data_IF_359303669119
#
_entry.id   IF_359303669119
#
_cell.length_a   1.000
_cell.length_b   1.000
_cell.length_c   1.000
_cell.angle_alpha   90.00
_cell.angle_beta   90.00
_cell.angle_gamma   90.00
#
_symmetry.space_group_name_H-M   'P 1'
#
loop_
_entity.id
_entity.type
_entity.pdbx_description
1 polymer ?
#
# COMPACT_ATOMS: atom_id res chain seq x y z
N UNK A 1 -5.42 -2.70 -17.42
CA UNK A 1 -5.74 -1.74 -17.21
C UNK A 1 -7.32 -1.59 -17.22
N UNK A 2 -7.82 -1.03 -15.45
CA UNK A 2 -9.50 -1.43 -15.63
C UNK A 2 -9.66 -1.22 -13.82
N UNK A 3 -8.63 0.00 -13.65
CA UNK A 3 -8.74 0.99 -12.13
C UNK A 3 -9.34 2.46 -12.62
N UNK A 4 -9.50 2.85 -13.90
CA UNK A 4 -9.95 4.62 -13.62
C UNK A 4 -11.37 4.49 -13.68
N UNK A 5 -12.28 3.08 -14.12
CA UNK A 5 -13.64 3.36 -13.93
C UNK A 5 -14.38 3.41 -12.51
N UNK A 6 -13.25 2.99 -11.59
CA UNK A 6 -13.97 3.15 -10.39
C UNK A 6 -13.86 4.57 -9.60
N UNK A 7 -13.09 5.55 -10.10
CA UNK A 7 -13.40 6.76 -9.52
C UNK A 7 -13.57 8.14 -10.13
N UNK A 8 -14.22 7.18 -11.56
CA UNK A 8 -15.19 8.01 -12.41
C UNK A 8 -16.60 8.34 -11.80
N UNK A 9 -16.91 7.30 -11.40
CA UNK A 9 -18.41 7.16 -10.56
C UNK A 9 -18.66 8.27 -9.41
N UNK A 10 -17.49 7.69 -8.69
CA UNK A 10 -17.52 8.50 -7.53
C UNK A 10 -17.04 10.00 -7.32
N UNK A 11 -15.86 9.96 -8.05
CA UNK A 11 -16.01 11.80 -7.88
C UNK A 11 -17.52 12.71 -8.84
N UNK A 12 -17.95 11.71 -9.78
CA UNK A 12 -19.33 12.64 -10.29
C UNK A 12 -20.27 12.66 -9.56
N UNK A 13 -20.69 11.33 -8.40
CA UNK A 13 -21.70 11.47 -7.45
C UNK A 13 -21.40 12.70 -6.13
N UNK A 14 -20.00 12.90 -6.21
CA UNK A 14 -19.47 14.11 -4.74
C UNK A 14 -19.78 15.31 -5.47
N UNK A 15 -19.59 15.77 -7.00
CA UNK A 15 -19.95 16.56 -7.76
C UNK A 15 -21.32 16.92 -7.95
N UNK A 16 -21.99 15.63 -8.12
CA UNK A 16 -23.32 16.20 -7.89
C UNK A 16 -23.78 16.20 -6.64
N UNK A 17 -23.81 15.99 -5.35
CA UNK A 17 -23.46 16.12 -3.96
C UNK A 17 -23.64 17.47 -3.60
N UNK A 18 -22.24 18.33 -3.93
CA UNK A 18 -21.66 19.44 -3.43
C UNK A 18 -22.60 20.07 -4.24
N UNK A 19 -22.86 19.95 -5.52
CA UNK A 19 -23.87 20.98 -6.33
C UNK A 19 -25.40 21.07 -5.92
N UNK A 20 -25.84 20.26 -5.28
CA UNK A 20 -26.86 20.59 -4.91
C UNK A 20 -27.42 21.18 -3.33
N UNK A 21 -26.21 21.05 -2.62
CA UNK A 21 -26.02 21.41 -1.76
C UNK A 21 -25.40 22.68 -1.90
N UNK A 22 -24.78 23.66 -2.60
CA UNK A 22 -24.85 24.89 -3.27
C UNK A 22 -25.65 25.34 -3.89
N UNK A 23 -26.67 24.74 -4.37
CA UNK A 23 -28.06 25.66 -4.99
C UNK A 23 -29.11 25.74 -4.52
N UNK A 24 -28.88 25.10 -2.97
CA UNK A 24 -29.82 25.40 -1.87
C UNK A 24 -29.24 26.59 -0.55
N UNK A 25 -28.16 26.94 -0.84
CA UNK A 25 -27.29 27.89 -0.38
C UNK A 25 -27.55 29.30 -0.71
N UNK A 26 -29.02 30.26 -0.01
CA UNK A 26 -29.07 31.36 -0.85
C UNK A 26 -28.52 32.32 -0.13
N UNK A 27 -27.04 32.32 0.55
CA UNK A 27 -26.14 33.64 0.72
C UNK A 27 -24.64 32.50 0.87
N UNK A 28 -23.49 32.37 0.15
CA UNK A 28 -22.42 32.71 0.48
C UNK A 28 -21.51 32.56 -0.50
N UNK A 29 -20.71 33.61 -0.77
CA UNK A 29 -19.68 33.55 -1.79
C UNK A 29 -18.52 32.61 -1.35
N UNK A 30 -18.00 33.18 -0.15
CA UNK A 30 -16.80 32.68 0.99
C UNK A 30 -17.02 31.22 1.16
N UNK A 31 -18.25 30.32 1.10
CA UNK A 31 -18.03 28.71 0.85
C UNK A 31 -17.77 28.22 -0.21
N UNK A 32 -18.24 29.07 -1.77
CA UNK A 32 -18.23 28.63 -2.81
C UNK A 32 -16.63 28.76 -2.74
N UNK A 33 -15.63 29.89 -2.94
CA UNK A 33 -14.10 29.82 -2.99
C UNK A 33 -13.67 28.72 -1.91
N UNK A 34 -13.56 28.56 -0.72
CA UNK A 34 -13.52 27.63 0.13
C UNK A 34 -13.85 26.12 -0.50
N UNK A 35 -14.85 25.75 -1.05
CA UNK A 35 -15.08 24.90 -1.75
C UNK A 35 -13.90 24.47 -3.08
N UNK A 36 -13.94 25.46 -3.95
CA UNK A 36 -12.72 25.61 -5.15
C UNK A 36 -11.25 25.66 -4.55
N UNK A 37 -10.97 26.18 -3.70
CA UNK A 37 -10.09 25.92 -3.04
C UNK A 37 -9.72 24.43 -2.64
N UNK A 38 -10.37 23.78 -1.75
CA UNK A 38 -10.18 22.73 -1.41
C UNK A 38 -10.90 21.76 -2.43
N UNK A 39 -11.34 21.74 -3.67
CA UNK A 39 -11.05 21.00 -4.94
C UNK A 39 -9.62 20.97 -5.21
N UNK A 40 -8.96 22.44 -5.54
CA UNK A 40 -7.64 22.57 -6.18
C UNK A 40 -6.46 21.42 -5.04
N UNK A 41 -6.78 21.72 -3.93
CA UNK A 41 -5.78 21.35 -3.24
C UNK A 41 -5.77 19.71 -3.00
N UNK A 42 -6.94 18.92 -2.93
CA UNK A 42 -7.57 17.67 -3.33
C UNK A 42 -7.06 17.17 -4.96
N UNK A 43 -6.95 17.94 -5.66
CA UNK A 43 -6.75 17.42 -7.21
C UNK A 43 -5.18 17.43 -7.09
N UNK A 44 -4.63 18.10 -6.39
CA UNK A 44 -3.53 18.30 -6.23
C UNK A 44 -2.54 17.68 -5.26
N UNK A 45 -3.19 16.03 -4.65
CA UNK A 45 -3.16 15.14 -3.52
C UNK A 45 -1.60 14.90 -2.97
N UNK A 46 -1.00 15.27 -4.41
CA UNK A 46 0.72 14.95 -4.32
C UNK A 46 1.82 16.46 -4.62
N UNK A 47 1.80 17.45 -3.76
CA UNK A 47 2.61 17.98 -4.45
C UNK A 47 3.76 17.99 -5.01
N UNK A 48 4.43 16.42 -4.88
CA UNK A 48 5.11 15.92 -5.57
C UNK A 48 4.95 14.88 -6.38
N UNK A 49 4.73 14.62 -7.39
CA UNK A 49 4.22 13.14 -7.93
C UNK A 49 5.10 11.72 -7.46
N UNK A 50 4.49 10.68 -6.82
CA UNK A 50 4.44 9.51 -6.37
C UNK A 50 5.80 9.15 -6.59
N UNK A 51 7.20 9.30 -6.00
CA UNK A 51 8.46 8.39 -7.13
C UNK A 51 8.42 6.63 -6.99
N UNK A 52 7.83 6.62 -8.12
CA UNK A 52 7.55 4.99 -8.18
C UNK A 52 9.09 4.53 -9.05
N UNK A 53 9.58 3.39 -8.10
CA UNK A 53 10.99 2.87 -8.27
C UNK A 53 10.95 2.57 -9.88
N UNK A 54 12.27 2.53 -10.41
CA UNK A 54 12.42 2.14 -11.98
C UNK A 54 12.36 0.68 -11.71
N UNK A 55 11.36 -0.05 -11.87
CA UNK A 55 11.13 -1.59 -12.16
C UNK A 55 11.96 -2.22 -12.54
N UNK A 56 13.04 -2.66 -12.14
CA UNK A 56 14.35 -3.75 -12.73
C UNK A 56 14.25 -5.41 -12.14
N UNK A 57 13.63 -5.19 -10.86
CA UNK A 57 13.78 -6.50 -10.45
C UNK A 57 13.00 -6.02 -9.25
N UNK A 58 11.52 -7.02 -9.61
CA UNK A 58 10.24 -7.15 -8.09
C UNK A 58 10.32 -8.90 -7.71
N UNK A 59 10.62 -9.01 -6.80
CA UNK A 59 10.81 -10.42 -6.39
C UNK A 59 9.42 -11.06 -6.37
N UNK A 60 9.09 -11.92 -6.96
CA UNK A 60 7.50 -12.25 -7.18
C UNK A 60 8.13 -13.71 -5.65
N UNK A 61 6.70 -14.39 -5.56
CA UNK A 61 6.60 -15.30 -4.51
C UNK A 61 7.53 -16.99 -5.58
N UNK A 62 7.93 -16.72 -6.58
CA UNK A 62 8.22 -18.16 -7.31
C UNK A 62 10.03 -17.78 -7.04
N UNK A 63 10.22 -16.25 -7.24
CA UNK A 63 11.43 -16.01 -7.19
C UNK A 63 12.25 -15.92 -5.52
N UNK A 64 11.20 -16.00 -4.30
CA UNK A 64 11.21 -16.08 -2.84
C UNK A 64 11.64 -17.36 -2.80
N UNK A 65 10.73 -18.17 -3.40
CA UNK A 65 11.24 -20.25 -3.78
C UNK A 65 12.07 -20.36 -3.66
N UNK A 66 12.87 -20.05 -4.96
CA UNK A 66 14.30 -20.61 -5.75
C UNK A 66 15.12 -19.86 -5.08
N UNK A 67 15.10 -18.74 -3.90
CA UNK A 67 16.30 -18.60 -3.31
C UNK A 67 17.54 -19.60 -2.39
N UNK A 68 18.18 -19.61 -2.11
CA UNK A 68 19.05 -20.65 -1.25
C UNK A 68 18.39 -19.76 0.39
N UNK A 69 18.66 -20.79 0.76
CA UNK A 69 18.41 -20.59 2.53
C UNK A 69 19.20 -19.32 3.07
N UNK A 70 20.97 -19.43 2.72
CA UNK A 70 21.17 -18.32 3.07
C UNK A 70 20.74 -16.84 2.96
N UNK A 71 20.43 -16.42 1.64
CA UNK A 71 19.56 -15.30 0.61
C UNK A 71 18.25 -15.12 1.21
N UNK A 72 17.89 -15.98 1.98
CA UNK A 72 16.26 -15.86 2.04
C UNK A 72 16.43 -15.67 3.70
N UNK A 73 17.36 -16.50 4.44
CA UNK A 73 17.47 -15.55 5.73
C UNK A 73 17.86 -14.47 6.09
N UNK A 74 18.80 -13.95 5.19
CA UNK A 74 19.52 -13.08 5.19
C UNK A 74 18.30 -11.39 4.48
N UNK A 75 17.94 -11.86 3.95
CA UNK A 75 15.85 -11.12 3.12
C UNK A 75 15.22 -11.63 4.37
N UNK A 76 14.57 -11.87 4.23
CA UNK A 76 13.16 -12.82 5.54
C UNK A 76 13.82 -12.66 6.80
N UNK A 77 14.45 -12.80 7.20
CA UNK A 77 15.05 -13.05 8.66
C UNK A 77 14.22 -14.19 9.31
N UNK A 78 14.20 -15.02 8.64
CA UNK A 78 13.43 -16.46 9.34
C UNK A 78 14.25 -17.69 7.82
N UNK A 79 13.71 -19.23 8.46
CA UNK A 79 13.72 -19.88 7.37
C UNK A 79 12.63 -20.09 6.46
N UNK A 80 12.78 -20.60 5.36
CA UNK A 80 11.65 -21.09 4.40
C UNK A 80 10.57 -21.62 4.65
N UNK A 81 10.58 -23.01 5.60
CA UNK A 81 9.27 -23.62 6.38
C UNK A 81 8.64 -22.30 7.31
N UNK A 82 9.56 -21.99 7.91
CA UNK A 82 8.84 -21.13 9.58
C UNK A 82 7.99 -19.86 8.45
N UNK A 83 8.73 -19.47 7.42
CA UNK A 83 7.98 -18.54 6.41
C UNK A 83 6.69 -18.82 5.98
N UNK A 84 6.76 -20.19 5.33
CA UNK A 84 5.47 -20.78 5.13
C UNK A 84 4.48 -20.89 5.84
N UNK A 85 4.85 -21.44 6.85
CA UNK A 85 3.88 -21.77 7.85
C UNK A 85 3.07 -20.21 8.56
N UNK A 86 4.07 -19.05 8.01
CA UNK A 86 3.34 -17.74 8.73
C UNK A 86 2.54 -17.06 7.76
N UNK A 87 2.84 -17.76 6.22
CA UNK A 87 2.29 -17.13 5.07
C UNK A 87 0.73 -18.16 4.80
N UNK A 88 0.62 -19.86 5.31
CA UNK A 88 -0.58 -19.87 5.24
C UNK A 88 -1.45 -19.55 6.54
N UNK A 89 -0.66 -18.99 7.79
CA UNK A 89 -1.05 -18.06 8.67
C UNK A 89 -2.31 -17.33 8.45
N UNK A 90 -1.53 -15.97 7.67
CA UNK A 90 -2.21 -15.29 7.05
C UNK A 90 -3.11 -15.18 5.71
N UNK A 91 -2.80 -16.10 4.54
CA UNK A 91 -3.21 -15.67 3.82
C UNK A 91 -4.63 -15.92 4.24
N UNK A 92 -5.56 -16.19 4.90
CA UNK A 92 -7.38 -16.08 4.55
C UNK A 92 -7.88 -14.69 5.60
N UNK A 93 -6.47 -13.64 6.10
CA UNK A 93 -7.02 -12.48 6.51
C UNK A 93 -7.41 -11.81 5.79
N UNK A 94 -8.63 -11.01 6.09
CA UNK A 94 -9.23 -9.97 5.18
C UNK A 94 -8.47 -8.58 5.12
N UNK A 95 -7.41 -7.95 6.10
CA UNK A 95 -6.16 -7.28 5.89
C UNK A 95 -5.29 -7.47 5.32
N UNK A 96 -4.68 -9.04 4.81
CA UNK A 96 -4.00 -9.29 3.79
C UNK A 96 -4.92 -9.49 2.09
N UNK A 97 -6.01 -9.91 2.20
CA UNK A 97 -7.16 -10.18 1.15
C UNK A 97 -7.71 -8.83 0.19
N UNK A 98 -8.00 -7.73 1.05
CA UNK A 98 -8.06 -6.69 0.40
C UNK A 98 -7.98 -6.53 -1.29
N UNK A 99 -9.86 -6.39 -2.01
CA UNK A 99 -10.06 -6.53 -2.82
C UNK A 99 -9.56 -5.39 -3.94
N UNK A 100 -8.50 -4.84 -3.77
CA UNK A 100 -7.94 -3.83 -4.97
C UNK A 100 -7.39 -4.37 -5.85
N UNK A 101 -7.64 -4.54 -7.18
CA UNK A 101 -6.79 -4.97 -8.36
C UNK A 101 -4.85 -4.83 -8.09
N UNK A 102 -4.49 -3.89 -7.11
CA UNK A 102 -2.57 -3.64 -7.17
C UNK A 102 -2.22 -4.33 -6.00
N UNK A 103 -3.06 -5.35 -5.24
CA UNK A 103 -2.60 -5.75 -4.06
C UNK A 103 -1.22 -6.89 -4.26
N UNK A 104 -0.86 -6.56 -3.64
CA UNK A 104 0.56 -7.64 -3.48
C UNK A 104 0.33 -8.78 -2.80
N UNK A 105 0.80 -10.16 -3.24
CA UNK A 105 0.59 -11.13 -2.79
C UNK A 105 1.13 -11.36 -1.13
N UNK A 106 0.25 -11.87 0.03
CA UNK A 106 0.37 -12.07 0.80
C UNK A 106 1.90 -12.28 1.45
N UNK A 107 2.09 -13.44 0.69
CA UNK A 107 3.64 -13.72 0.81
C UNK A 107 4.74 -12.52 0.96
N UNK A 108 4.42 -11.73 -0.48
CA UNK A 108 4.90 -10.84 -0.47
C UNK A 108 5.07 -9.75 0.08
N UNK A 109 3.49 -8.96 1.18
CA UNK A 109 3.80 -8.44 2.46
C UNK A 109 4.33 -8.71 3.25
N UNK A 110 4.40 -10.38 3.46
CA UNK A 110 5.23 -10.65 5.00
C UNK A 110 6.52 -10.83 4.19
N UNK A 111 7.19 -10.59 3.53
CA UNK A 111 8.43 -10.99 3.25
C UNK A 111 9.16 -9.36 3.10
N UNK A 112 8.24 -8.25 2.92
CA UNK A 112 8.12 -7.05 2.79
C UNK A 112 8.44 -6.35 4.27
N UNK A 113 7.53 -6.58 5.01
CA UNK A 113 7.45 -6.80 6.01
C UNK A 113 8.81 -7.06 7.42
N UNK A 114 8.82 -8.59 6.98
CA UNK A 114 10.32 -8.87 7.82
C UNK A 114 11.73 -8.72 7.40
N UNK A 115 11.66 -7.89 6.18
CA UNK A 115 12.77 -7.32 5.60
C UNK A 115 13.20 -6.18 6.22
N UNK A 116 12.36 -5.45 6.11
CA UNK A 116 11.98 -4.51 7.02
C UNK A 116 12.14 -4.50 8.25
N UNK A 117 11.55 -4.95 9.23
CA UNK A 117 11.78 -5.42 10.80
C UNK A 117 12.82 -6.02 10.95
N UNK A 118 13.90 -6.49 10.41
CA UNK A 118 15.39 -6.95 10.16
C UNK A 118 16.00 -6.23 9.47
N UNK A 119 15.94 -4.75 8.88
CA UNK A 119 16.58 -4.15 8.64
C UNK A 119 16.96 -2.54 9.91
N UNK A 120 17.78 -2.01 9.54
CA UNK A 120 18.28 -0.92 10.25
C UNK A 120 17.74 0.49 9.83
N UNK A 121 17.14 0.93 11.09
CA UNK A 121 15.50 2.18 10.80
C UNK A 121 16.02 3.53 10.31
N UNK A 122 16.82 3.24 9.03
CA UNK A 122 17.24 4.43 8.09
C UNK A 122 16.95 4.64 7.20
N UNK A 123 15.94 5.46 6.49
CA UNK A 123 15.22 6.02 5.32
C UNK A 123 16.14 5.21 3.49
N UNK A 124 17.57 4.71 3.83
CA UNK A 124 17.90 4.24 2.73
C UNK A 124 17.93 2.64 2.50
N UNK A 125 17.82 1.80 3.40
CA UNK A 125 17.03 0.61 4.32
C UNK A 125 15.78 0.62 3.24
N UNK A 126 14.88 1.69 3.40
CA UNK A 126 13.65 1.64 3.38
C UNK A 126 13.52 1.69 1.60
N UNK A 127 14.53 2.54 1.12
CA UNK A 127 14.32 2.66 -0.40
C UNK A 127 14.95 1.68 -1.19
N UNK A 128 15.86 0.80 -0.29
CA UNK A 128 16.19 -0.61 -1.38
C UNK A 128 15.33 -1.69 -0.67
N UNK A 129 14.41 -1.51 -0.01
CA UNK A 129 13.43 -2.88 0.24
C UNK A 129 12.41 -2.22 -0.64
N UNK A 130 12.19 -0.95 -0.86
CA UNK A 130 11.10 -0.51 -1.73
C UNK A 130 11.23 -1.19 -3.05
N UNK A 131 12.71 -1.01 -3.39
CA UNK A 131 13.13 -1.10 -5.26
C UNK A 131 13.32 -2.79 -5.17
N UNK A 132 13.38 -3.66 -3.81
CA UNK A 132 13.46 -4.91 -4.38
C UNK A 132 11.88 -5.54 -4.59
N UNK A 133 11.21 -5.00 -4.35
CA UNK A 133 10.23 -5.92 -4.00
C UNK A 133 8.65 -4.89 -4.59
N UNK A 134 9.53 -3.88 -5.25
CA UNK A 134 8.83 -2.78 -6.41
C UNK A 134 7.55 -2.05 -5.72
N UNK A 135 7.86 -1.90 -4.19
CA UNK A 135 6.67 -1.10 -3.29
C UNK A 135 7.11 0.28 -2.81
N UNK A 136 6.23 1.31 -2.62
CA UNK A 136 6.08 2.52 -2.14
C UNK A 136 6.61 2.18 -0.81
N UNK A 137 6.94 3.37 -0.18
CA UNK A 137 7.03 3.52 1.64
C UNK A 137 5.95 3.41 1.90
N UNK A 138 4.90 4.09 1.64
CA UNK A 138 3.94 3.94 2.21
C UNK A 138 2.91 3.02 2.59
N UNK A 139 3.57 1.87 0.99
CA UNK A 139 2.73 -0.17 1.34
C UNK A 139 3.58 -0.44 2.54
N UNK A 140 5.14 -0.11 2.69
CA UNK A 140 5.63 -0.90 3.34
C UNK A 140 5.67 -0.88 5.32
N UNK A 141 5.06 0.29 5.80
CA UNK A 141 4.92 0.79 6.54
C UNK A 141 3.57 -0.16 7.17
N UNK A 142 2.76 0.30 6.06
CA UNK A 142 0.99 -0.64 5.84
C UNK A 142 1.17 -2.16 5.73
N UNK A 143 2.35 -2.64 4.76
CA UNK A 143 2.08 -4.21 5.53
C UNK A 143 2.86 -4.60 6.83
N UNK A 144 3.83 -3.81 7.64
CA UNK A 144 4.22 -3.69 8.54
C UNK A 144 3.35 -4.24 9.95
N UNK A 145 2.39 -2.88 9.63
CA UNK A 145 1.41 -2.88 10.59
C UNK A 145 0.25 -4.16 10.66
N UNK A 146 -0.14 -4.64 9.37
CA UNK A 146 -0.79 -5.79 9.05
C UNK A 146 -0.38 -7.04 9.86
N UNK A 147 1.27 -7.17 9.46
CA UNK A 147 2.00 -8.39 10.04
C UNK A 147 1.91 -8.36 11.21
N UNK A 148 2.28 -6.86 11.94
CA UNK A 148 2.41 -6.93 13.76
C UNK A 148 0.72 -7.32 14.57
N UNK A 149 -0.51 -7.10 13.68
CA UNK A 149 -1.77 -6.70 13.85
C UNK A 149 -1.88 -8.40 14.21
N UNK A 150 -1.62 -8.95 13.14
CA UNK A 150 -2.29 -10.67 12.71
C UNK A 150 -1.01 -11.74 13.87
N UNK A 151 0.21 -11.37 14.19
CA UNK A 151 0.83 -11.78 15.08
C UNK A 151 0.27 -11.43 16.39
N UNK A 152 -0.03 -10.21 16.84
CA UNK A 152 -1.02 -9.60 18.49
C UNK A 152 -1.93 -10.14 18.60
N UNK A 153 -3.16 -10.60 17.59
CA UNK A 153 -4.45 -11.15 17.10
C UNK A 153 -3.93 -12.92 17.96
N UNK A 154 -3.09 -13.64 16.68
CA UNK A 154 -3.13 -14.92 17.07
C UNK A 154 -2.73 -15.72 18.57
N UNK A 155 -3.80 -14.88 19.57
CA UNK A 155 -3.36 -15.65 20.62
C UNK A 155 -4.51 -16.55 21.09
#
# INVERSE_FOLDING_TARGET
>A
MRKAFQRLPLLQNLNSLQFIDALNSDSDSDIQEDIILLDMITSQRYINPCRRYPSHYMYTMTDLQTLSSEIFAKLCRTTHESFEKLVVKIQDDKKFKNSSQNKHNPAIQLAVALSRLGSNNNDAALGNIGMLFGVRHGAIVLYIQRVIQILTESK
#
